data_IF_412309036783
#
_entry.id   IF_412309036783
#
_cell.length_a   1.000
_cell.length_b   1.000
_cell.length_c   1.000
_cell.angle_alpha   90.00
_cell.angle_beta   90.00
_cell.angle_gamma   90.00
#
_symmetry.space_group_name_H-M   'P 1'
#
loop_
_entity.id
_entity.type
_entity.pdbx_description
1 polymer ?
#
# COMPACT_ATOMS: atom_id res chain seq x y z
N UNK A 1 -19.83 -48.28 13.46
CA UNK A 1 -20.54 -47.86 12.35
C UNK A 1 -20.10 -46.13 12.83
N UNK A 2 -19.76 -45.86 11.60
CA UNK A 2 -19.32 -44.02 11.35
C UNK A 2 -20.64 -43.70 10.99
N UNK A 3 -21.58 -42.50 11.10
CA UNK A 3 -22.16 -42.20 9.98
C UNK A 3 -21.73 -40.68 9.51
N UNK A 4 -21.53 -40.72 8.38
CA UNK A 4 -20.64 -39.76 7.28
C UNK A 4 -21.79 -39.00 7.67
N UNK A 5 -22.00 -37.74 8.44
CA UNK A 5 -22.67 -36.44 8.34
C UNK A 5 -22.28 -36.02 6.51
N UNK A 6 -23.50 -35.68 5.89
CA UNK A 6 -23.45 -34.86 4.97
C UNK A 6 -22.84 -33.53 4.70
N UNK A 7 -21.37 -33.58 3.60
CA UNK A 7 -20.85 -32.00 3.57
C UNK A 7 -21.50 -31.58 2.47
N UNK A 8 -22.19 -30.52 3.17
CA UNK A 8 -22.86 -29.79 2.15
C UNK A 8 -22.03 -28.91 1.67
N UNK A 9 -21.82 -29.11 0.13
CA UNK A 9 -21.40 -27.95 -0.64
C UNK A 9 -21.45 -26.52 -0.55
N UNK A 10 -20.80 -25.39 -0.18
CA UNK A 10 -20.98 -24.37 -0.05
C UNK A 10 -20.68 -23.96 -1.58
N UNK A 11 -21.57 -23.43 -1.96
CA UNK A 11 -21.71 -22.22 -3.20
C UNK A 11 -20.99 -21.40 -4.10
N UNK A 12 -20.08 -21.51 -3.35
CA UNK A 12 -19.26 -20.65 -3.02
C UNK A 12 -17.94 -20.99 -2.55
N UNK A 13 -16.55 -21.14 -3.93
CA UNK A 13 -15.12 -21.05 -3.74
C UNK A 13 -14.47 -19.99 -3.38
N UNK A 14 -14.19 -19.92 -2.33
CA UNK A 14 -13.74 -18.51 -1.48
C UNK A 14 -12.22 -19.27 -0.79
N UNK A 15 -11.80 -18.57 -1.10
CA UNK A 15 -10.21 -18.71 -0.07
C UNK A 15 -10.34 -17.96 1.16
N UNK A 16 -10.62 -18.28 2.37
CA UNK A 16 -10.74 -17.92 3.67
C UNK A 16 -9.34 -17.59 4.42
N UNK A 17 -8.74 -16.91 4.86
CA UNK A 17 -7.89 -16.81 5.44
C UNK A 17 -8.97 -16.38 6.91
N UNK A 18 -8.36 -17.41 8.38
CA UNK A 18 -9.01 -16.90 9.75
C UNK A 18 -8.15 -17.86 10.74
N UNK A 19 -7.59 -16.70 11.49
CA UNK A 19 -7.14 -17.35 12.83
C UNK A 19 -8.10 -17.17 13.48
N UNK A 20 -9.10 -18.32 14.06
CA UNK A 20 -9.71 -18.85 15.06
C UNK A 20 -10.12 -19.86 15.29
N UNK A 21 -9.20 -20.75 15.88
CA UNK A 21 -9.88 -22.26 16.99
C UNK A 21 -8.55 -21.79 17.89
N UNK A 22 -8.82 -20.85 19.43
CA UNK A 22 -8.61 -21.66 20.75
C UNK A 22 -7.24 -21.63 20.96
N UNK A 23 -6.91 -20.66 22.27
CA UNK A 23 -5.36 -20.49 22.64
C UNK A 23 -5.33 -21.76 23.21
N UNK A 24 -5.31 -23.12 22.67
CA UNK A 24 -4.37 -24.26 23.00
C UNK A 24 -4.29 -25.41 22.07
N UNK A 25 -3.02 -24.71 21.18
CA UNK A 25 -2.18 -25.68 20.76
C UNK A 25 -1.00 -24.99 20.27
N UNK A 26 0.14 -24.78 21.05
CA UNK A 26 1.30 -24.03 20.90
C UNK A 26 2.52 -25.01 20.09
N UNK A 27 2.15 -26.06 19.17
CA UNK A 27 3.33 -27.47 18.49
C UNK A 27 2.60 -27.32 17.26
N UNK A 28 2.54 -26.58 16.55
CA UNK A 28 1.88 -26.75 15.01
C UNK A 28 2.09 -26.04 14.31
N UNK A 29 3.59 -25.17 14.31
CA UNK A 29 3.95 -24.48 13.88
C UNK A 29 4.37 -24.61 11.96
N UNK A 30 4.46 -26.20 11.50
CA UNK A 30 4.61 -26.25 10.54
C UNK A 30 3.33 -26.68 9.49
N UNK A 31 2.35 -26.47 8.69
CA UNK A 31 1.09 -27.27 8.22
C UNK A 31 0.01 -26.35 8.17
N UNK A 32 0.19 -25.06 7.48
CA UNK A 32 -1.27 -24.51 7.31
C UNK A 32 -0.57 -23.77 5.90
N UNK A 33 -0.09 -24.05 5.06
CA UNK A 33 0.08 -23.60 3.47
C UNK A 33 0.37 -25.34 2.86
N UNK A 34 -0.77 -25.88 3.74
CA UNK A 34 -1.17 -27.05 3.07
C UNK A 34 -2.75 -27.59 2.81
N UNK A 35 -2.75 -26.74 1.17
CA UNK A 35 -3.82 -27.18 0.43
C UNK A 35 -4.67 -25.95 -0.45
N UNK A 36 -3.51 -25.19 -0.81
CA UNK A 36 -4.09 -24.06 -2.36
C UNK A 36 -4.04 -25.08 -3.17
N UNK A 37 -5.31 -25.66 -3.65
CA UNK A 37 -5.52 -25.89 -4.57
C UNK A 37 -5.16 -25.42 -5.61
N UNK A 38 -3.72 -25.14 -6.38
CA UNK A 38 -3.00 -24.29 -7.24
C UNK A 38 -3.89 -24.03 -8.57
N UNK A 39 -4.57 -25.52 -8.92
CA UNK A 39 -5.50 -26.01 -10.09
C UNK A 39 -6.59 -25.47 -10.08
N UNK A 40 -7.48 -24.46 -8.92
CA UNK A 40 -8.52 -24.28 -9.22
C UNK A 40 -8.90 -23.13 -9.51
N UNK A 41 -9.35 -22.51 -10.77
CA UNK A 41 -10.11 -21.36 -10.68
C UNK A 41 -10.60 -20.31 -9.59
N UNK A 42 -10.24 -20.31 -8.82
CA UNK A 42 -10.50 -19.76 -7.38
C UNK A 42 -11.33 -18.52 -7.86
N UNK A 43 -12.35 -18.03 -7.80
CA UNK A 43 -13.48 -16.67 -8.24
C UNK A 43 -13.23 -15.29 -7.08
N UNK A 44 -12.80 -15.90 -6.43
CA UNK A 44 -12.99 -14.92 -4.71
C UNK A 44 -11.37 -15.56 -3.76
N UNK A 45 -10.84 -14.12 -3.18
CA UNK A 45 -10.20 -14.03 -1.84
C UNK A 45 -10.91 -13.32 -0.98
N UNK A 46 -11.10 -13.99 0.32
CA UNK A 46 -11.04 -13.25 1.67
C UNK A 46 -9.68 -13.26 2.48
N UNK A 47 -9.83 -11.79 2.19
CA UNK A 47 -9.03 -11.45 3.34
C UNK A 47 -9.49 -11.42 5.42
N UNK A 48 -8.43 -12.50 5.86
CA UNK A 48 -8.75 -11.56 7.31
C UNK A 48 -7.45 -11.13 7.97
N UNK A 49 -7.57 -10.20 9.25
CA UNK A 49 -6.29 -9.58 9.18
C UNK A 49 -5.27 -10.31 10.36
N UNK A 50 -5.33 -11.61 10.56
CA UNK A 50 -4.52 -12.42 11.19
C UNK A 50 -3.29 -13.58 10.62
N UNK A 51 -2.24 -12.75 10.34
CA UNK A 51 -1.33 -13.35 10.00
C UNK A 51 -0.09 -13.18 10.95
N UNK A 52 -0.43 -12.96 11.96
CA UNK A 52 1.28 -12.40 12.92
C UNK A 52 1.90 -13.32 12.99
N UNK A 53 2.39 -14.57 12.99
CA UNK A 53 2.71 -15.32 13.05
C UNK A 53 3.81 -16.08 12.17
N UNK A 54 3.97 -14.81 11.45
CA UNK A 54 5.31 -14.83 10.08
C UNK A 54 6.27 -13.91 10.76
N UNK A 55 7.44 -14.63 11.17
CA UNK A 55 8.13 -13.31 10.91
C UNK A 55 9.27 -12.49 10.15
N UNK A 56 8.46 -12.68 8.91
CA UNK A 56 8.93 -11.96 7.41
C UNK A 56 7.72 -11.53 7.17
N UNK A 57 7.67 -10.22 7.21
CA UNK A 57 6.11 -9.59 6.61
C UNK A 57 6.41 -9.39 4.71
N UNK A 58 7.46 -9.18 4.89
CA UNK A 58 7.60 -8.72 2.84
C UNK A 58 7.29 -9.87 2.32
N UNK A 59 8.06 -11.36 2.89
CA UNK A 59 7.32 -12.86 2.17
C UNK A 59 6.03 -12.92 2.42
N UNK A 60 4.95 -12.64 3.37
CA UNK A 60 3.66 -12.69 3.52
C UNK A 60 3.22 -11.70 2.47
N UNK A 61 3.58 -10.56 2.21
CA UNK A 61 3.25 -9.50 1.41
C UNK A 61 3.50 -10.09 0.19
N UNK A 62 4.86 -10.12 -0.62
CA UNK A 62 4.75 -11.20 -1.74
C UNK A 62 3.58 -12.28 -1.96
N UNK A 63 2.93 -13.03 -0.89
CA UNK A 63 2.31 -13.58 -1.05
C UNK A 63 0.72 -13.50 -1.16
N UNK A 64 0.23 -12.53 -0.27
CA UNK A 64 -0.46 -11.55 -0.52
C UNK A 64 -0.79 -11.28 -1.94
N UNK A 65 0.19 -10.19 -2.68
CA UNK A 65 0.09 -9.90 -3.59
C UNK A 65 -0.31 -10.92 -4.72
N UNK A 66 0.28 -11.99 -4.93
CA UNK A 66 0.04 -13.29 -5.63
C UNK A 66 -1.11 -13.38 -6.04
N UNK A 67 -1.75 -13.78 -4.74
CA UNK A 67 -3.54 -14.12 -4.77
C UNK A 67 -4.27 -13.02 -4.73
N UNK A 68 -3.77 -11.73 -4.40
CA UNK A 68 -4.53 -10.57 -4.72
C UNK A 68 -4.55 -10.83 -6.50
N UNK A 69 -3.57 -10.84 -7.37
CA UNK A 69 -3.38 -10.59 -8.49
C UNK A 69 -4.27 -11.67 -9.15
N UNK A 70 -4.35 -13.01 -8.74
CA UNK A 70 -4.76 -14.08 -9.03
C UNK A 70 -6.40 -13.78 -8.97
N UNK A 71 -7.18 -13.16 -7.75
CA UNK A 71 -8.70 -13.26 -8.05
C UNK A 71 -9.23 -12.62 -8.42
N UNK A 72 -10.42 -13.17 -9.18
CA UNK A 72 -11.47 -12.20 -10.13
C UNK A 72 -11.75 -11.11 -8.86
N UNK A 73 -12.05 -10.92 -7.96
CA UNK A 73 -12.84 -10.32 -7.04
C UNK A 73 -12.27 -10.39 -5.70
N UNK A 74 -12.09 -9.45 -4.80
CA UNK A 74 -11.62 -9.52 -3.49
C UNK A 74 -12.52 -8.97 -2.29
N UNK A 75 -12.92 -9.71 -1.42
CA UNK A 75 -13.87 -9.70 -0.34
C UNK A 75 -13.06 -9.02 0.89
N UNK A 76 -13.43 -8.07 1.52
CA UNK A 76 -12.97 -7.81 2.91
C UNK A 76 -14.08 -7.64 3.71
N UNK A 77 -13.75 -8.13 4.44
CA UNK A 77 -14.50 -7.78 6.11
C UNK A 77 -14.39 -6.75 6.79
N UNK A 78 -14.92 -5.42 7.21
CA UNK A 78 -14.87 -5.26 7.51
C UNK A 78 -15.37 -4.68 8.84
N UNK A 79 -14.40 -4.44 9.79
CA UNK A 79 -14.63 -4.15 11.39
C UNK A 79 -14.14 -2.44 11.55
N UNK A 80 -14.48 -1.80 12.45
CA UNK A 80 -13.91 -0.83 12.83
C UNK A 80 -12.74 -0.54 13.40
N UNK A 81 -11.53 -1.07 13.53
CA UNK A 81 -10.35 -0.85 13.71
C UNK A 81 -9.63 -1.66 12.83
N UNK A 82 -9.95 -1.05 11.60
CA UNK A 82 -8.98 -0.92 10.66
C UNK A 82 -7.08 -1.21 10.89
N UNK A 83 -6.93 -2.27 11.11
CA UNK A 83 -5.35 -3.22 11.04
C UNK A 83 -4.64 -2.26 9.81
N UNK A 84 -3.38 -1.89 9.77
CA UNK A 84 -2.14 -1.28 9.33
C UNK A 84 -2.86 -2.64 7.85
N UNK A 85 -2.52 -3.45 8.03
CA UNK A 85 -2.17 -4.47 7.26
C UNK A 85 -3.50 -4.96 6.41
N UNK A 86 -4.80 -4.80 6.65
CA UNK A 86 -5.89 -4.21 5.59
C UNK A 86 -5.74 -2.84 4.88
N UNK A 87 -5.55 -2.08 5.19
CA UNK A 87 -4.90 -0.67 4.37
C UNK A 87 -4.19 -1.47 3.25
N UNK A 88 -2.98 -1.97 3.85
CA UNK A 88 -1.53 -2.81 3.24
C UNK A 88 -2.08 -3.42 1.85
N UNK A 89 -3.30 -4.31 2.03
CA UNK A 89 -3.97 -4.95 1.00
C UNK A 89 -4.87 -4.25 0.32
N UNK A 90 -5.78 -3.24 0.88
CA UNK A 90 -6.55 -2.76 0.53
C UNK A 90 -5.98 -1.45 -1.07
N UNK A 91 -4.76 -1.04 -0.11
CA UNK A 91 -3.86 -0.33 -1.81
C UNK A 91 -3.19 -1.32 -2.95
N UNK A 92 -2.97 -2.98 -2.44
CA UNK A 92 -2.62 -3.68 -3.06
C UNK A 92 -3.48 -3.86 -4.34
N UNK A 93 -4.84 -4.16 -3.78
CA UNK A 93 -6.17 -4.59 -4.52
C UNK A 93 -6.71 -3.89 -5.24
N UNK A 94 -6.19 -1.98 -4.88
CA UNK A 94 -6.74 -0.68 -5.67
C UNK A 94 -5.70 -0.76 -6.99
N UNK A 95 -4.36 -0.74 -6.91
CA UNK A 95 -3.62 -0.55 -7.60
C UNK A 95 -3.64 -1.78 -8.98
N UNK A 96 -3.67 -2.96 -8.33
CA UNK A 96 -3.99 -4.51 -8.77
C UNK A 96 -5.87 -4.26 -9.99
N UNK A 97 -6.25 -3.44 -9.76
CA UNK A 97 -8.07 -2.41 -10.21
C UNK A 97 -8.52 -3.44 -10.20
N UNK A 98 -8.55 -4.40 -8.83
CA UNK A 98 -9.65 -5.59 -8.04
C UNK A 98 -10.82 -5.11 -7.62
N UNK A 99 -11.87 -5.89 -8.41
CA UNK A 99 -13.27 -5.31 -7.50
C UNK A 99 -12.98 -5.98 -6.21
N UNK A 100 -13.54 -4.73 -5.64
CA UNK A 100 -13.73 -4.85 -4.11
C UNK A 100 -15.16 -4.77 -3.74
N UNK A 101 -15.12 -5.64 -3.13
CA UNK A 101 -16.70 -6.52 -2.09
C UNK A 101 -16.51 -5.83 -1.01
N UNK A 102 -16.80 -5.22 -0.30
CA UNK A 102 -16.59 -4.73 1.24
C UNK A 102 -17.81 -5.50 1.86
N UNK A 103 -17.78 -6.00 3.19
CA UNK A 103 -18.63 -7.07 3.59
C UNK A 103 -19.00 -6.03 5.21
N UNK A 104 -19.77 -5.49 5.34
CA UNK A 104 -19.91 -4.51 6.48
C UNK A 104 -20.13 -5.42 7.34
N UNK A 105 -19.67 -5.54 8.41
CA UNK A 105 -20.09 -5.85 10.01
C UNK A 105 -20.88 -4.90 10.30
N UNK A 106 -21.60 -5.17 10.87
CA UNK A 106 -23.27 -4.23 11.12
C UNK A 106 -22.80 -3.39 11.85
N UNK A 107 -21.69 -3.02 12.05
CA UNK A 107 -21.40 -1.90 13.12
C UNK A 107 -19.96 -0.47 12.57
N UNK A 108 -20.16 -0.35 10.97
CA UNK A 108 -19.24 0.60 10.69
C UNK A 108 -19.98 1.78 10.98
N UNK A 109 -19.13 2.74 11.58
CA UNK A 109 -19.38 4.16 11.59
C UNK A 109 -19.13 4.81 10.30
N UNK A 110 -19.90 5.83 10.05
CA UNK A 110 -19.67 6.61 8.61
C UNK A 110 -18.70 7.59 9.14
N UNK A 111 -17.06 7.82 7.87
CA UNK A 111 -16.24 9.01 8.31
C UNK A 111 -14.98 8.62 7.79
N UNK A 112 -14.16 9.03 7.17
CA UNK A 112 -12.88 8.65 6.72
C UNK A 112 -12.70 7.60 6.11
N UNK A 113 -11.29 6.81 6.02
CA UNK A 113 -11.17 5.84 5.04
C UNK A 113 -11.96 5.19 4.37
N UNK A 114 -13.04 4.90 5.52
CA UNK A 114 -14.03 3.61 5.46
C UNK A 114 -14.66 4.18 3.76
N UNK A 115 -15.24 5.49 4.45
CA UNK A 115 -16.01 6.33 2.83
C UNK A 115 -15.50 5.77 1.67
N UNK A 116 -14.14 6.43 1.94
CA UNK A 116 -12.89 6.36 0.10
C UNK A 116 -13.38 4.93 -0.01
N UNK A 117 -13.05 3.71 0.44
CA UNK A 117 -13.13 2.55 0.02
C UNK A 117 -13.99 1.94 0.05
N UNK A 118 -15.66 2.58 0.39
CA UNK A 118 -17.09 2.43 -0.14
C UNK A 118 -17.25 3.28 -1.34
N UNK A 119 -16.82 4.09 -1.66
CA UNK A 119 -16.80 4.80 -3.01
C UNK A 119 -15.93 3.89 -4.47
N UNK A 120 -14.92 3.61 -3.76
CA UNK A 120 -14.04 2.92 -4.55
C UNK A 120 -14.47 1.70 -5.42
N UNK A 121 -15.54 0.84 -4.60
CA UNK A 121 -16.06 -0.49 -4.49
C UNK A 121 -17.07 0.00 -5.82
N UNK A 122 -17.74 1.08 -5.62
CA UNK A 122 -19.01 1.23 -6.52
C UNK A 122 -18.45 1.99 -8.14
N UNK A 123 -16.90 2.27 -8.41
CA UNK A 123 -16.56 2.68 -9.52
C UNK A 123 -15.01 2.63 -10.23
N UNK A 124 -15.22 0.99 -10.77
CA UNK A 124 -14.34 0.33 -11.41
C UNK A 124 -13.84 0.97 -12.60
N UNK A 125 -14.81 2.10 -13.02
CA UNK A 125 -13.92 2.45 -14.49
C UNK A 125 -13.20 3.21 -14.69
N UNK A 126 -12.78 3.86 -13.80
CA UNK A 126 -11.85 5.20 -13.90
C UNK A 126 -10.06 4.80 -14.23
N UNK A 127 -10.10 3.87 -14.62
CA UNK A 127 -8.61 3.53 -14.90
C UNK A 127 -8.48 2.67 -16.23
N UNK A 128 -8.34 3.78 -17.20
CA UNK A 128 -7.76 3.71 -18.94
C UNK A 128 -6.90 4.70 -19.42
N UNK A 129 -5.48 4.09 -19.64
CA UNK A 129 -4.77 4.80 -20.69
C UNK A 129 -3.49 4.53 -20.76
N UNK A 130 -3.57 4.19 -22.35
CA UNK A 130 -2.25 3.21 -22.80
C UNK A 130 -1.22 4.36 -23.55
N UNK A 131 -0.18 5.24 -22.78
CA UNK A 131 0.50 6.03 -23.41
C UNK A 131 1.70 5.32 -22.98
N UNK A 132 2.41 5.48 -24.01
CA UNK A 132 4.22 4.92 -23.70
C UNK A 132 4.94 6.18 -23.28
N UNK A 133 5.47 5.76 -22.31
CA UNK A 133 6.27 6.69 -21.30
C UNK A 133 7.63 6.58 -21.74
N UNK A 134 8.71 7.94 -21.51
CA UNK A 134 9.85 8.40 -21.44
C UNK A 134 10.52 7.50 -20.05
N UNK A 135 11.81 7.27 -19.49
CA UNK A 135 12.22 6.85 -18.55
C UNK A 135 12.82 8.09 -17.99
N UNK A 136 12.89 8.08 -16.70
CA UNK A 136 13.25 8.89 -16.29
C UNK A 136 11.85 9.68 -15.45
N UNK A 137 10.88 8.79 -14.89
CA UNK A 137 9.60 9.57 -14.48
C UNK A 137 10.04 9.29 -12.85
N UNK A 138 9.35 10.51 -11.61
CA UNK A 138 9.43 10.19 -10.45
C UNK A 138 7.83 9.99 -9.86
N UNK A 139 7.45 9.46 -9.22
CA UNK A 139 6.26 9.59 -8.73
C UNK A 139 5.99 10.05 -6.92
N UNK A 140 5.93 11.57 -7.17
CA UNK A 140 6.14 11.31 -5.56
C UNK A 140 4.93 11.44 -5.01
N UNK A 141 4.66 10.91 -3.33
CA UNK A 141 3.64 10.33 -2.24
C UNK A 141 4.00 11.48 -1.75
N UNK A 142 3.53 12.36 -0.90
CA UNK A 142 3.45 12.97 0.78
C UNK A 142 2.39 12.45 1.40
N UNK A 143 2.17 12.73 2.52
CA UNK A 143 1.28 12.93 3.67
C UNK A 143 0.09 13.78 3.34
N UNK A 144 -0.96 12.97 3.09
CA UNK A 144 -1.80 14.37 2.69
C UNK A 144 -2.64 15.17 4.24
N UNK A 145 -2.35 15.19 5.18
CA UNK A 145 -2.88 15.32 6.19
C UNK A 145 -2.02 16.73 6.71
N UNK A 146 -2.63 18.03 6.45
CA UNK A 146 -2.25 19.45 6.31
C UNK A 146 -0.63 19.73 6.34
N UNK A 147 0.10 19.69 5.16
CA UNK A 147 1.14 20.24 5.21
C UNK A 147 1.60 21.31 5.65
N UNK A 148 2.14 21.33 7.12
CA UNK A 148 2.64 22.18 7.51
C UNK A 148 3.24 23.49 6.53
N UNK A 149 3.92 24.33 6.92
CA UNK A 149 4.85 25.63 6.15
C UNK A 149 6.09 24.66 5.90
N UNK A 150 6.65 23.99 7.00
CA UNK A 150 8.03 23.27 6.70
C UNK A 150 8.08 22.14 5.63
N UNK A 151 6.98 21.36 5.92
CA UNK A 151 6.86 19.66 4.87
C UNK A 151 6.64 20.97 2.96
N UNK A 152 5.80 22.00 3.57
CA UNK A 152 5.23 22.31 2.02
C UNK A 152 6.84 22.63 1.89
N UNK A 153 7.69 23.32 2.33
CA UNK A 153 8.92 24.16 1.69
C UNK A 153 10.11 22.93 1.35
N UNK A 154 9.98 22.17 2.28
CA UNK A 154 10.97 20.88 2.29
C UNK A 154 10.40 19.79 0.96
N UNK A 155 9.13 19.86 0.93
CA UNK A 155 8.83 18.86 -0.82
C UNK A 155 8.99 19.79 -1.87
N UNK A 156 8.71 21.53 -1.75
CA UNK A 156 8.68 22.16 -2.77
C UNK A 156 10.44 22.34 -3.44
N UNK A 157 11.57 22.31 -2.14
CA UNK A 157 12.80 22.09 -2.26
C UNK A 157 13.46 20.66 -3.23
N UNK A 158 12.55 19.74 -2.31
CA UNK A 158 13.08 18.41 -3.08
C UNK A 158 12.82 18.86 -4.94
N UNK A 159 11.48 18.65 -5.52
CA UNK A 159 11.02 19.33 -6.66
C UNK A 159 11.98 19.37 -7.52
N UNK A 160 12.07 21.05 -6.98
CA UNK A 160 13.18 21.57 -7.38
C UNK A 160 14.89 20.52 -7.69
N UNK A 161 15.16 20.40 -6.66
CA UNK A 161 16.13 19.51 -7.03
C UNK A 161 15.88 18.14 -8.06
N UNK A 162 15.11 17.50 -8.17
CA UNK A 162 14.31 16.44 -8.84
C UNK A 162 14.63 17.26 -10.32
N UNK A 163 14.20 18.28 -10.29
CA UNK A 163 14.11 19.10 -11.69
C UNK A 163 14.97 19.29 -12.43
N UNK A 164 16.18 19.87 -11.43
CA UNK A 164 17.94 19.98 -11.88
C UNK A 164 18.41 19.01 -12.41
N UNK A 165 18.10 17.71 -11.64
CA UNK A 165 18.59 16.15 -11.80
C UNK A 165 17.86 16.12 -13.49
N UNK A 166 16.86 16.81 -13.91
CA UNK A 166 15.95 16.53 -14.93
C UNK A 166 14.89 15.21 -15.04
N UNK A 167 15.00 14.84 -13.87
CA UNK A 167 13.96 14.08 -13.76
C UNK A 167 12.16 14.36 -13.69
N UNK A 168 11.63 13.76 -13.87
CA UNK A 168 9.88 14.49 -14.09
C UNK A 168 8.99 14.05 -12.84
N UNK A 169 9.00 14.60 -12.46
CA UNK A 169 8.23 14.26 -11.17
C UNK A 169 6.56 14.72 -11.55
N UNK A 170 5.96 13.36 -11.25
CA UNK A 170 4.56 12.95 -10.93
C UNK A 170 4.22 13.71 -9.47
N UNK A 171 3.19 14.79 -9.39
CA UNK A 171 3.05 14.87 -7.96
C UNK A 171 1.54 15.69 -8.05
N UNK A 172 0.95 15.98 -7.12
CA UNK A 172 -0.41 16.61 -7.09
C UNK A 172 -0.15 17.11 -5.41
N UNK A 173 -0.47 18.21 -5.77
CA UNK A 173 -0.66 19.42 -4.27
C UNK A 173 -1.89 20.03 -5.03
N UNK A 174 -3.27 19.70 -4.42
CA UNK A 174 -4.62 20.75 -4.30
C UNK A 174 -3.83 21.49 -2.98
N UNK A 175 -3.89 22.74 -2.72
CA UNK A 175 -3.81 23.78 -1.36
C UNK A 175 -4.95 23.59 -0.51
N UNK A 176 -6.08 22.71 -0.92
CA UNK A 176 -7.59 22.75 0.06
C UNK A 176 -7.24 21.65 0.34
N UNK A 177 -7.58 21.33 1.66
CA UNK A 177 -8.06 19.62 2.25
C UNK A 177 -8.75 19.77 2.08
N UNK A 178 -9.11 18.68 0.78
CA UNK A 178 -10.57 18.48 -0.67
C UNK A 178 -11.44 17.92 0.73
N UNK A 179 -12.43 18.00 -0.20
CA UNK A 179 -13.79 17.25 1.04
C UNK A 179 -13.91 15.78 0.65
N UNK A 180 -13.92 14.82 1.54
CA UNK A 180 -14.22 13.29 1.35
C UNK A 180 -14.30 12.57 0.24
N UNK A 181 -15.36 12.98 -1.21
CA UNK A 181 -15.48 12.71 -2.31
C UNK A 181 -14.24 12.95 -3.25
N UNK A 182 -13.50 14.07 -2.82
CA UNK A 182 -11.72 14.47 -3.46
C UNK A 182 -10.98 13.02 -3.60
N UNK A 183 -11.04 12.32 -2.37
CA UNK A 183 -10.15 11.52 -1.90
C UNK A 183 -10.08 10.42 -2.98
N UNK A 184 -11.28 9.78 -3.71
CA UNK A 184 -10.87 9.01 -4.91
C UNK A 184 -10.42 9.45 -6.11
N UNK A 185 -10.38 10.80 -6.32
CA UNK A 185 -9.59 11.28 -7.37
C UNK A 185 -8.25 11.21 -7.06
N UNK A 186 -8.27 11.98 -5.99
CA UNK A 186 -6.72 12.00 -5.57
C UNK A 186 -5.46 10.85 -5.52
N UNK A 187 -6.71 9.50 -4.67
CA UNK A 187 -6.15 8.26 -4.88
C UNK A 187 -5.63 7.64 -6.28
N UNK A 188 -6.86 7.91 -7.01
CA UNK A 188 -7.06 7.49 -8.88
C UNK A 188 -5.31 8.20 -9.54
N UNK A 189 -5.79 9.49 -8.64
CA UNK A 189 -4.15 10.05 -10.03
C UNK A 189 -2.84 9.75 -9.04
N UNK A 190 -2.87 9.25 -7.80
CA UNK A 190 -1.86 8.85 -7.01
C UNK A 190 -1.26 7.35 -7.90
N UNK A 191 -1.91 6.29 -8.23
CA UNK A 191 -2.16 5.27 -8.49
C UNK A 191 -1.79 4.94 -9.91
N UNK A 192 -2.21 6.74 -10.97
CA UNK A 192 -1.82 6.98 -12.27
C UNK A 192 -0.38 7.18 -11.91
N UNK A 193 -0.10 8.11 -11.56
CA UNK A 193 1.29 8.61 -10.93
C UNK A 193 2.16 7.59 -10.74
N UNK A 194 2.14 6.55 -10.02
CA UNK A 194 2.93 5.22 -9.47
C UNK A 194 3.20 4.30 -10.87
N UNK A 195 2.10 4.06 -11.56
CA UNK A 195 1.58 3.49 -12.74
C UNK A 195 2.97 4.30 -13.77
N UNK A 196 2.70 5.32 -14.16
CA UNK A 196 3.84 6.39 -14.82
C UNK A 196 4.93 5.99 -14.57
N UNK A 197 5.26 6.32 -13.38
CA UNK A 197 7.08 6.49 -12.73
C UNK A 197 7.52 5.34 -13.21
N UNK A 198 8.69 5.50 -12.88
CA UNK A 198 9.79 4.37 -12.99
C UNK A 198 9.95 3.93 -11.32
N UNK A 199 10.32 5.30 -10.63
CA UNK A 199 10.49 5.17 -9.06
C UNK A 199 9.43 5.82 -8.28
N UNK A 200 9.36 5.50 -6.77
CA UNK A 200 8.39 6.20 -6.47
C UNK A 200 9.56 6.78 -4.91
N UNK A 201 8.70 7.74 -5.24
CA UNK A 201 9.74 8.62 -3.98
C UNK A 201 8.16 9.24 -2.93
N UNK A 202 8.57 8.69 -1.50
CA UNK A 202 7.35 8.78 -0.41
C UNK A 202 7.65 9.21 0.55
N UNK A 203 7.34 10.49 0.70
CA UNK A 203 7.49 10.92 2.24
C UNK A 203 6.87 10.46 3.13
N UNK A 204 7.62 9.90 4.26
CA UNK A 204 7.47 8.58 5.00
C UNK A 204 6.68 9.97 6.64
N UNK A 205 5.21 9.48 6.59
CA UNK A 205 4.81 10.54 7.96
C UNK A 205 3.85 8.96 8.97
N UNK A 206 4.49 8.89 10.13
CA UNK A 206 3.77 7.33 10.85
C UNK A 206 2.67 8.12 11.59
N UNK A 207 1.97 9.31 11.54
CA UNK A 207 0.85 9.82 11.99
C UNK A 207 -0.49 9.51 10.37
N UNK A 208 0.56 9.73 9.44
CA UNK A 208 -0.33 9.46 8.24
C UNK A 208 -1.67 8.18 8.26
N UNK A 209 -2.85 8.58 7.88
CA UNK A 209 -3.55 7.18 8.10
C UNK A 209 -3.69 6.34 6.74
N UNK A 210 -3.27 6.69 5.86
CA UNK A 210 -2.89 6.17 4.46
C UNK A 210 -1.75 5.87 3.82
N UNK A 211 -0.60 5.58 4.72
CA UNK A 211 0.56 5.27 4.67
C UNK A 211 1.05 3.65 4.31
N UNK A 212 -0.05 3.20 4.86
CA UNK A 212 -0.14 1.75 5.03
C UNK A 212 -0.62 1.06 3.19
N UNK A 213 -1.84 1.91 2.89
CA UNK A 213 -2.40 2.29 1.67
C UNK A 213 -1.26 2.54 0.17
N UNK A 214 -0.84 3.21 0.79
CA UNK A 214 0.30 4.03 -0.30
C UNK A 214 1.30 3.06 -0.58
N UNK A 215 1.67 2.70 0.80
CA UNK A 215 2.68 1.72 0.59
C UNK A 215 2.27 0.04 -0.16
N UNK A 216 1.04 -0.28 0.01
CA UNK A 216 0.75 -1.91 -0.69
C UNK A 216 0.64 -1.08 -1.78
N UNK A 217 -0.07 -0.34 -2.69
CA UNK A 217 -0.15 0.65 -4.18
C UNK A 217 1.37 0.29 -4.53
N UNK A 218 2.49 0.76 -3.89
CA UNK A 218 3.74 0.72 -4.28
C UNK A 218 4.31 -0.87 -4.24
N UNK A 219 4.10 -1.77 -3.54
CA UNK A 219 4.60 -2.81 -3.53
C UNK A 219 3.26 -3.94 -4.80
N UNK A 220 2.09 -3.66 -4.60
CA UNK A 220 1.69 -4.50 -5.91
C UNK A 220 2.22 -3.99 -7.31
N UNK A 221 2.72 -2.52 -7.32
CA UNK A 221 2.96 -1.89 -8.48
C UNK A 221 4.67 -2.40 -8.81
N UNK A 222 5.57 -2.76 -8.06
CA UNK A 222 6.63 -3.85 -7.88
C UNK A 222 7.97 -2.37 -8.14
N UNK A 223 7.24 -1.13 -8.24
CA UNK A 223 8.00 -0.23 -8.51
C UNK A 223 9.05 0.30 -6.86
N UNK A 224 9.92 0.36 -7.17
CA UNK A 224 11.53 0.65 -6.61
C UNK A 224 10.87 2.61 -5.61
N UNK A 225 11.11 2.10 -4.36
CA UNK A 225 10.99 2.82 -3.21
C UNK A 225 12.19 3.59 -2.68
N UNK A 226 12.19 5.23 -2.76
CA UNK A 226 12.88 5.37 -2.32
C UNK A 226 11.90 6.59 -0.96
N UNK A 227 12.69 6.80 0.36
CA UNK A 227 11.66 7.61 1.10
C UNK A 227 12.89 8.55 1.31
N UNK A 228 12.39 9.98 0.96
CA UNK A 228 13.75 10.78 1.26
C UNK A 228 14.03 11.39 2.56
N UNK A 229 13.07 10.87 3.79
CA UNK A 229 13.11 11.10 5.35
C UNK A 229 13.27 10.25 5.72
N UNK A 230 13.72 8.65 5.88
CA UNK A 230 13.73 7.49 5.97
C UNK A 230 14.30 7.62 7.31
N UNK A 231 14.79 8.73 8.18
CA UNK A 231 14.71 8.67 9.91
C UNK A 231 13.22 8.12 10.79
N UNK A 232 11.89 9.01 9.86
CA UNK A 232 11.29 9.08 10.27
C UNK A 232 10.36 7.71 9.97
N UNK A 233 11.15 6.70 9.59
CA UNK A 233 10.78 5.02 8.98
C UNK A 233 11.56 4.38 10.41
N UNK A 234 12.63 4.50 11.03
CA UNK A 234 13.08 3.99 12.17
C UNK A 234 11.67 4.02 12.95
N UNK A 235 11.54 4.76 13.62
CA UNK A 235 10.17 4.87 14.83
C UNK A 235 8.86 4.12 14.38
N UNK A 236 9.32 3.05 13.23
CA UNK A 236 7.84 2.41 12.65
C UNK A 236 7.88 1.34 13.13
N UNK A 237 7.35 0.24 13.96
CA UNK A 237 7.43 -1.15 14.23
C UNK A 237 6.70 -1.98 13.24
N UNK A 238 6.36 -1.55 12.01
CA UNK A 238 5.76 -2.23 11.24
C UNK A 238 5.95 -1.84 9.64
N UNK A 239 5.89 -3.27 8.73
CA UNK A 239 6.48 -2.89 7.64
C UNK A 239 7.60 -2.81 7.34
N UNK A 240 8.69 -2.88 8.12
CA UNK A 240 9.59 -2.30 7.89
C UNK A 240 10.68 -2.86 6.74
N UNK A 241 10.18 -4.42 6.94
CA UNK A 241 11.24 -5.55 5.80
C UNK A 241 10.50 -5.31 4.70
N UNK A 242 9.09 -4.89 4.31
CA UNK A 242 8.52 -4.08 3.31
C UNK A 242 9.45 -3.06 2.96
N UNK A 243 9.19 -1.75 3.37
CA UNK A 243 10.03 -0.62 3.13
C UNK A 243 11.65 -0.99 2.58
N UNK A 244 12.25 -2.45 3.24
CA UNK A 244 13.91 -2.58 3.12
C UNK A 244 13.88 -3.12 1.69
N UNK A 245 12.98 -4.18 1.32
CA UNK A 245 12.66 -5.14 0.11
C UNK A 245 12.08 -4.07 -1.00
N UNK A 246 11.83 -3.38 -0.89
CA UNK A 246 11.44 -2.34 -1.87
C UNK A 246 12.49 -1.50 -2.06
N UNK A 247 13.06 -0.59 -0.87
CA UNK A 247 14.50 0.02 -1.51
C UNK A 247 15.64 -0.60 -2.03
N UNK A 248 15.77 -1.66 -1.51
CA UNK A 248 16.96 -2.73 -2.08
C UNK A 248 17.29 -2.71 -3.32
N UNK A 249 15.46 -2.66 -4.30
CA UNK A 249 15.77 -2.52 -5.55
C UNK A 249 15.91 -1.46 -6.50
N UNK A 250 15.81 -0.24 -5.35
CA UNK A 250 16.13 0.94 -5.97
C UNK A 250 18.12 0.98 -5.15
N UNK A 251 18.42 1.01 -4.60
CA UNK A 251 19.89 0.96 -4.29
C UNK A 251 20.85 -0.57 -5.16
N UNK A 252 19.98 -1.48 -5.86
CA UNK A 252 20.76 -2.53 -6.55
C UNK A 252 20.42 -1.20 -7.72
N UNK A 253 20.10 -0.56 -8.26
CA UNK A 253 20.41 0.46 -9.56
C UNK A 253 21.61 0.57 -9.29
N UNK A 254 22.63 0.89 -8.93
CA UNK A 254 24.04 1.40 -9.10
C UNK A 254 24.01 2.77 -9.41
N UNK A 255 23.57 3.63 -9.55
CA UNK A 255 23.36 5.02 -10.06
C UNK A 255 24.18 5.89 -9.37
N UNK A 256 24.55 6.80 -10.03
CA UNK A 256 25.77 8.10 -9.49
C UNK A 256 24.26 9.27 -9.20
N UNK A 257 23.34 9.30 -10.15
CA UNK A 257 21.82 9.66 -9.38
C UNK A 257 21.18 9.65 -7.92
N UNK A 258 21.67 7.79 -7.29
CA UNK A 258 21.06 7.61 -6.04
C UNK A 258 21.58 8.21 -5.41
N UNK A 259 23.12 8.40 -5.41
CA UNK A 259 24.44 9.22 -4.68
C UNK A 259 24.02 10.94 -4.62
N UNK A 260 23.38 11.44 -5.60
CA UNK A 260 23.46 12.37 -5.49
C UNK A 260 21.59 12.73 -4.95
N UNK A 261 20.37 11.60 -4.83
CA UNK A 261 19.62 12.19 -3.99
C UNK A 261 19.47 12.00 -2.81
N UNK A 262 20.54 11.05 -2.41
CA UNK A 262 21.08 10.88 -0.59
C UNK A 262 21.83 12.48 -0.44
N UNK A 263 22.47 12.97 -1.24
CA UNK A 263 23.40 14.45 -0.97
C UNK A 263 22.10 15.50 -0.66
N UNK A 264 21.60 15.53 -1.27
CA UNK A 264 20.03 16.09 -1.56
C UNK A 264 18.51 16.10 -0.14
N UNK A 265 19.09 15.03 0.45
CA UNK A 265 18.01 14.48 1.25
C UNK A 265 19.08 15.27 2.67
N UNK A 266 19.90 14.76 2.83
CA UNK A 266 20.70 15.37 3.97
C UNK A 266 20.80 16.87 3.84
N UNK A 267 20.93 17.32 2.92
CA UNK A 267 21.10 18.95 2.91
C UNK A 267 19.20 19.62 2.99
N UNK A 268 18.58 18.90 3.10
CA UNK A 268 16.86 19.14 3.32
C UNK A 268 17.02 18.99 5.27
N UNK A 269 17.92 18.28 6.00
CA UNK A 269 17.96 18.44 7.02
C UNK A 269 18.91 19.22 7.82
N UNK A 270 19.72 19.96 6.65
CA UNK A 270 20.26 20.78 7.44
C UNK A 270 20.48 22.05 7.27
N UNK A 271 18.89 22.34 6.75
CA UNK A 271 18.20 23.45 6.38
C UNK A 271 16.98 23.88 7.34
N UNK A 272 16.51 23.09 8.10
CA UNK A 272 15.64 22.76 9.04
C UNK A 272 16.36 23.39 10.51
N UNK A 273 17.40 23.24 10.27
CA UNK A 273 18.37 23.83 11.58
C UNK A 273 18.60 24.83 11.59
N UNK A 274 18.46 25.78 10.61
CA UNK A 274 18.66 27.25 10.54
C UNK A 274 17.14 28.14 10.93
N UNK A 275 16.07 27.33 10.67
CA UNK A 275 15.06 28.15 10.99
C UNK A 275 14.57 28.38 12.05
N UNK A 276 15.09 27.86 13.49
CA UNK A 276 15.44 28.07 14.98
C UNK A 276 15.95 29.32 15.38
N UNK A 277 15.16 30.73 14.86
CA UNK A 277 15.91 32.18 15.73
C UNK A 277 14.69 33.19 15.63
#
# INVERSE_FOLDING_TARGET
>A
MITSSAVTKSPYDYMIFSETLGSDSLNTVGNYVHSVNLLSETPYMLIQPSLSNFDNHYVCSLARRSLIKRAKNVHIYWNSNINPQLKFDLGMAFMLRKELNLVPNSKVNKGGLDDVLLELSNNPALMQDNSKLKKNNVAVIYPMNELNPTNKHAINTYLTALAELKLKAYWHFEDSNPPFSQNIKYLTKICKAIELADDVHMFWDPNSPFKEFDLGMIFAAQKPLFIPNYDAVENFNGFVEVINGLQSKYRARNDAEFKRLIMISHCLELSELSYED
#
